data_IF_180004222199
#
_entry.id   IF_180004222199
#
_cell.length_a   1.000
_cell.length_b   1.000
_cell.length_c   1.000
_cell.angle_alpha   90.00
_cell.angle_beta   90.00
_cell.angle_gamma   90.00
#
_symmetry.space_group_name_H-M   'P 1'
#
loop_
_entity.id
_entity.type
_entity.pdbx_description
1 polymer ?
#
# COMPACT_ATOMS: atom_id res chain seq x y z
N UNK A 1 5.98 45.45 -0.16
CA UNK A 1 4.46 44.71 -1.00
C UNK A 1 4.15 43.76 0.56
N UNK A 2 3.35 44.23 1.03
CA UNK A 2 2.74 43.17 2.34
C UNK A 2 2.07 42.11 1.55
N UNK A 3 2.44 41.02 2.42
CA UNK A 3 2.18 39.71 2.10
C UNK A 3 -0.08 39.62 2.87
N UNK A 4 -0.62 39.70 1.56
CA UNK A 4 -2.26 39.25 2.45
C UNK A 4 -2.39 38.11 3.68
N UNK A 5 -2.72 39.01 4.58
CA UNK A 5 -3.07 38.15 6.03
C UNK A 5 -4.41 37.02 5.50
N UNK A 6 -4.07 36.06 5.61
CA UNK A 6 -5.34 34.79 5.46
C UNK A 6 -5.56 34.62 7.14
N UNK A 7 -7.50 35.07 7.26
CA UNK A 7 -8.41 35.09 8.12
C UNK A 7 -8.99 33.37 7.76
N UNK A 8 -8.98 32.84 8.89
CA UNK A 8 -9.95 31.27 8.74
C UNK A 8 -11.78 31.55 8.41
N UNK A 9 -12.14 30.81 8.22
CA UNK A 9 -13.75 30.70 7.77
C UNK A 9 -14.20 30.84 9.23
N UNK A 10 -15.33 30.58 10.01
CA UNK A 10 -15.87 30.18 10.78
C UNK A 10 -16.40 28.91 10.87
N UNK A 11 -16.12 27.88 11.66
CA UNK A 11 -16.45 26.42 12.05
C UNK A 11 -18.33 26.07 11.44
N UNK A 12 -18.41 25.39 10.84
CA UNK A 12 -20.30 24.82 10.84
C UNK A 12 -20.54 24.65 11.88
N UNK A 13 -22.00 24.94 11.28
CA UNK A 13 -23.33 24.62 12.67
C UNK A 13 -23.29 22.79 13.23
N UNK A 14 -23.27 22.95 14.47
CA UNK A 14 -23.61 21.00 14.43
C UNK A 14 -24.57 20.93 15.08
N UNK A 15 -24.79 19.67 13.97
CA UNK A 15 -26.65 19.63 14.02
C UNK A 15 -27.06 18.48 15.69
N UNK A 16 -28.31 19.59 16.31
CA UNK A 16 -28.86 18.68 16.91
C UNK A 16 -29.32 17.53 16.98
N UNK A 17 -29.15 16.77 18.10
CA UNK A 17 -29.87 15.21 17.98
C UNK A 17 -31.34 14.94 18.37
N UNK A 18 -32.59 14.91 17.18
CA UNK A 18 -33.86 14.90 17.49
C UNK A 18 -34.04 12.93 18.20
N UNK A 19 -34.21 13.01 19.31
CA UNK A 19 -34.33 11.58 19.23
C UNK A 19 -35.87 11.97 20.53
N UNK A 20 -37.28 12.41 19.86
CA UNK A 20 -38.30 11.90 20.81
C UNK A 20 -39.66 12.39 20.79
N UNK A 21 -40.65 11.98 20.37
CA UNK A 21 -41.98 11.43 20.36
C UNK A 21 -42.39 12.41 18.85
N UNK A 22 -43.49 11.71 18.44
CA UNK A 22 -44.37 10.30 18.92
C UNK A 22 -46.29 11.12 18.17
N UNK A 23 -46.87 10.55 18.07
CA UNK A 23 -48.33 9.84 17.64
C UNK A 23 -48.77 10.99 15.98
N UNK A 24 -49.81 9.86 15.62
CA UNK A 24 -50.59 9.56 14.38
C UNK A 24 -52.11 10.82 15.00
N UNK A 25 -52.83 11.26 13.79
CA UNK A 25 -53.99 10.57 13.01
C UNK A 25 -54.21 10.48 12.02
N UNK A 26 -55.13 9.45 11.81
CA UNK A 26 -55.89 9.26 10.66
C UNK A 26 -56.44 9.73 9.22
N UNK A 27 -56.47 9.20 8.44
CA UNK A 27 -57.65 9.74 7.39
C UNK A 27 -57.37 9.38 5.65
N UNK A 28 -57.91 8.24 5.10
CA UNK A 28 -57.97 7.98 4.11
C UNK A 28 -58.94 8.72 3.26
N UNK A 29 -59.18 8.63 1.71
CA UNK A 29 -59.06 7.28 1.16
C UNK A 29 -58.48 7.21 -0.25
N UNK A 30 -58.62 5.89 -0.43
CA UNK A 30 -58.29 5.32 -1.61
C UNK A 30 -59.08 5.44 -3.14
N UNK A 31 -58.51 5.07 -4.64
CA UNK A 31 -59.56 4.55 -5.22
C UNK A 31 -59.01 3.34 -6.35
N UNK A 32 -59.38 2.36 -6.26
CA UNK A 32 -59.43 0.73 -6.69
C UNK A 32 -60.25 0.94 -8.02
N UNK A 33 -59.47 0.43 -9.59
CA UNK A 33 -60.55 -0.03 -10.37
C UNK A 33 -59.42 -0.77 -11.08
N UNK A 34 -59.65 -2.40 -11.06
CA UNK A 34 -59.49 -2.91 -12.63
C UNK A 34 -60.58 -3.54 -12.43
N UNK A 35 -60.90 -4.47 -13.70
CA UNK A 35 -60.16 -4.50 -15.07
C UNK A 35 -61.56 -4.78 -16.67
N UNK A 36 -60.50 -5.24 -17.48
CA UNK A 36 -61.24 -5.78 -18.69
C UNK A 36 -60.26 -6.04 -19.46
N UNK A 37 -60.84 -7.16 -19.76
CA UNK A 37 -60.33 -8.36 -20.82
C UNK A 37 -60.20 -8.20 -22.22
N UNK A 38 -59.24 -8.42 -23.38
CA UNK A 38 -59.43 -7.99 -24.91
C UNK A 38 -57.84 -8.02 -25.31
N UNK A 39 -58.30 -9.63 -25.97
CA UNK A 39 -56.89 -10.34 -26.88
C UNK A 39 -56.44 -9.87 -27.72
N UNK A 40 -55.51 -9.78 -28.51
CA UNK A 40 -55.15 -9.56 -30.04
C UNK A 40 -53.06 -10.02 -29.65
N UNK A 41 -53.08 -10.92 -30.43
CA UNK A 41 -51.69 -11.30 -30.92
C UNK A 41 -51.13 -10.51 -32.16
N UNK A 42 -50.09 -10.24 -31.52
CA UNK A 42 -48.88 -9.87 -32.92
C UNK A 42 -47.50 -9.36 -32.88
N UNK A 43 -46.67 -10.53 -33.30
CA UNK A 43 -45.55 -10.40 -33.61
C UNK A 43 -44.10 -9.94 -32.41
N UNK A 44 -43.31 -10.32 -31.91
CA UNK A 44 -42.16 -9.67 -31.67
C UNK A 44 -41.01 -9.43 -33.03
N UNK A 45 -40.55 -8.14 -32.54
CA UNK A 45 -39.54 -8.09 -33.83
C UNK A 45 -38.46 -7.40 -32.51
N UNK A 46 -37.52 -8.59 -32.41
CA UNK A 46 -36.39 -7.81 -31.39
C UNK A 46 -35.47 -7.03 -32.42
N UNK A 47 -35.15 -5.98 -32.38
CA UNK A 47 -34.45 -4.93 -32.75
C UNK A 47 -32.59 -5.22 -32.22
N UNK A 48 -31.94 -5.81 -32.86
CA UNK A 48 -30.45 -6.01 -32.53
C UNK A 48 -29.90 -5.39 -32.60
N UNK A 49 -29.37 -4.93 -31.50
CA UNK A 49 -28.28 -3.99 -31.72
C UNK A 49 -27.07 -4.62 -30.85
N UNK A 50 -26.39 -4.15 -32.22
CA UNK A 50 -25.01 -4.52 -31.97
C UNK A 50 -24.06 -3.89 -31.15
N UNK A 51 -23.96 -4.43 -30.28
CA UNK A 51 -23.06 -3.85 -29.32
C UNK A 51 -21.61 -4.09 -29.59
N UNK A 52 -21.18 -2.93 -29.51
CA UNK A 52 -19.38 -3.78 -30.09
C UNK A 52 -18.70 -3.49 -28.65
N UNK A 53 -19.12 -3.34 -27.68
CA UNK A 53 -18.27 -3.57 -26.81
C UNK A 53 -17.95 -5.25 -25.91
N UNK A 54 -16.64 -5.63 -26.59
CA UNK A 54 -16.44 -7.08 -25.78
C UNK A 54 -17.17 -7.37 -24.68
N UNK A 55 -17.43 -8.60 -24.36
CA UNK A 55 -18.49 -8.75 -23.08
C UNK A 55 -17.13 -9.01 -21.76
N UNK A 56 -17.23 -7.96 -21.10
CA UNK A 56 -16.51 -7.68 -19.79
C UNK A 56 -16.43 -8.86 -19.02
N UNK A 57 -16.63 -10.53 -19.50
CA UNK A 57 -17.57 -11.27 -18.33
C UNK A 57 -16.11 -12.37 -19.55
N UNK A 58 -14.65 -12.47 -19.93
CA UNK A 58 -14.32 -13.63 -20.63
C UNK A 58 -13.97 -14.40 -19.35
N UNK A 59 -14.14 -15.62 -18.78
CA UNK A 59 -13.45 -16.67 -18.23
C UNK A 59 -12.47 -17.09 -18.87
N UNK A 60 -11.36 -16.87 -17.78
CA UNK A 60 -9.62 -17.33 -17.59
C UNK A 60 -9.92 -18.73 -18.92
N UNK A 61 -9.31 -18.29 -20.03
CA UNK A 61 -9.08 -19.32 -20.99
C UNK A 61 -8.42 -20.31 -21.09
N UNK A 62 -7.97 -21.39 -22.06
CA UNK A 62 -6.67 -22.40 -22.34
C UNK A 62 -5.44 -21.44 -22.39
N UNK A 63 -5.56 -20.64 -22.90
CA UNK A 63 -4.47 -19.54 -23.34
C UNK A 63 -3.58 -19.35 -22.04
N UNK A 64 -4.73 -18.90 -20.97
CA UNK A 64 -4.12 -18.43 -19.74
C UNK A 64 -3.86 -19.40 -18.83
N UNK A 65 -4.34 -20.64 -19.30
CA UNK A 65 -3.95 -22.43 -18.43
C UNK A 65 -2.44 -22.54 -18.77
N UNK A 66 -2.61 -22.33 -20.15
CA UNK A 66 -1.36 -22.59 -20.69
C UNK A 66 -0.53 -21.37 -20.56
N UNK A 67 -0.03 -20.01 -20.29
CA UNK A 67 0.73 -19.29 -19.82
C UNK A 67 0.91 -19.27 -18.49
N UNK A 68 0.15 -20.21 -17.50
CA UNK A 68 0.51 -20.20 -16.03
C UNK A 68 1.59 -21.54 -16.38
N UNK A 69 1.22 -22.80 -16.72
CA UNK A 69 1.87 -23.47 -17.10
C UNK A 69 3.65 -23.05 -17.64
N UNK A 70 3.64 -21.97 -18.61
CA UNK A 70 4.94 -21.82 -18.72
C UNK A 70 5.59 -20.88 -17.84
N UNK A 71 5.01 -20.15 -16.92
CA UNK A 71 5.32 -19.18 -15.91
C UNK A 71 5.85 -20.36 -14.86
N UNK A 72 5.65 -21.35 -15.04
CA UNK A 72 6.18 -22.33 -13.68
C UNK A 72 7.25 -21.79 -12.96
N UNK A 73 8.40 -21.77 -13.76
CA UNK A 73 9.85 -21.73 -13.35
C UNK A 73 9.76 -20.58 -12.56
N UNK A 74 9.03 -19.51 -12.46
CA UNK A 74 9.04 -18.11 -11.77
C UNK A 74 8.71 -18.18 -10.01
N UNK A 75 8.48 -19.71 -10.14
CA UNK A 75 7.93 -20.31 -8.62
C UNK A 75 9.55 -20.95 -8.37
N UNK A 76 10.09 -21.33 -8.86
CA UNK A 76 11.70 -22.23 -8.78
C UNK A 76 12.87 -20.94 -8.55
N UNK A 77 12.46 -19.52 -9.29
CA UNK A 77 13.15 -18.51 -9.03
C UNK A 77 13.03 -17.84 -7.95
N UNK A 78 11.87 -17.34 -7.55
CA UNK A 78 11.55 -17.18 -5.82
C UNK A 78 11.77 -17.79 -4.94
N UNK A 79 11.35 -19.53 -5.28
CA UNK A 79 12.17 -19.85 -3.80
C UNK A 79 13.45 -19.65 -3.62
N UNK A 80 14.57 -20.13 -5.01
CA UNK A 80 15.90 -19.90 -4.80
C UNK A 80 15.98 -18.68 -4.62
N UNK A 81 16.27 -17.81 -5.30
CA UNK A 81 16.38 -16.38 -4.68
C UNK A 81 15.74 -16.02 -2.72
N UNK A 82 15.34 -16.54 -2.48
CA UNK A 82 14.13 -16.61 -1.05
C UNK A 82 16.05 -16.81 -0.33
N UNK A 83 15.54 -18.30 -0.77
CA UNK A 83 16.90 -18.82 -0.04
C UNK A 83 18.20 -18.46 0.26
N UNK A 84 18.69 -17.91 -0.70
CA UNK A 84 19.95 -16.78 -0.60
C UNK A 84 19.94 -15.84 -0.63
N UNK A 85 19.11 -15.14 -0.27
CA UNK A 85 18.47 -14.02 0.50
C UNK A 85 18.05 -13.81 2.33
N UNK A 86 17.81 -15.41 2.58
CA UNK A 86 17.57 -15.68 3.53
C UNK A 86 17.96 -17.23 3.83
N UNK A 87 19.31 -17.47 3.81
CA UNK A 87 19.95 -18.47 4.41
C UNK A 87 19.57 -19.11 5.81
N UNK A 88 19.28 -18.11 6.46
CA UNK A 88 18.71 -18.63 7.88
C UNK A 88 17.27 -19.07 7.82
N UNK A 89 16.27 -18.82 6.98
CA UNK A 89 15.17 -19.24 6.59
C UNK A 89 14.92 -20.41 6.29
N UNK A 90 15.77 -20.76 5.23
CA UNK A 90 16.10 -22.12 4.65
C UNK A 90 16.86 -23.33 5.59
N UNK A 91 17.66 -23.20 6.54
CA UNK A 91 17.86 -24.10 6.94
C UNK A 91 16.97 -24.18 8.43
N UNK A 92 16.18 -23.76 8.46
CA UNK A 92 14.93 -23.88 9.33
C UNK A 92 15.71 -23.63 10.73
N UNK A 93 16.27 -22.71 11.21
CA UNK A 93 17.18 -22.33 12.47
C UNK A 93 16.43 -21.27 13.05
N UNK A 94 15.34 -20.62 12.46
CA UNK A 94 14.12 -19.89 12.74
C UNK A 94 12.95 -19.60 11.66
N UNK A 95 11.71 -20.07 12.09
CA UNK A 95 10.82 -19.96 11.71
C UNK A 95 10.19 -18.14 11.52
N UNK A 96 10.02 -17.84 10.26
CA UNK A 96 9.22 -16.70 10.70
C UNK A 96 8.38 -16.86 11.88
N UNK A 97 7.89 -16.46 12.79
CA UNK A 97 6.36 -16.11 13.31
C UNK A 97 5.63 -16.81 12.47
N UNK A 98 5.19 -17.39 12.55
CA UNK A 98 3.67 -17.83 11.91
C UNK A 98 2.50 -16.40 11.93
N UNK A 99 2.55 -15.29 11.06
CA UNK A 99 1.56 -14.15 10.98
C UNK A 99 0.15 -15.35 10.87
N UNK A 100 0.22 -15.86 11.21
CA UNK A 100 -1.42 -16.73 11.16
C UNK A 100 -1.90 -16.97 13.27
N UNK A 101 -1.76 -15.51 13.48
CA UNK A 101 -2.47 -15.39 15.16
C UNK A 101 -3.15 -14.17 14.87
N UNK A 102 -4.38 -14.33 14.40
CA UNK A 102 -6.06 -13.54 15.11
C UNK A 102 -6.26 -12.71 14.00
N UNK A 103 -7.81 -13.55 13.29
CA UNK A 103 -8.91 -12.76 12.77
C UNK A 103 -8.77 -12.19 11.30
N UNK A 104 -9.42 -12.70 10.65
CA UNK A 104 -9.97 -11.53 9.39
C UNK A 104 -8.74 -11.04 8.75
N UNK A 105 -7.73 -11.55 8.07
CA UNK A 105 -6.93 -10.70 6.99
C UNK A 105 -8.19 -10.70 5.74
N UNK A 106 -8.15 -9.72 5.25
CA UNK A 106 -8.30 -9.89 3.57
C UNK A 106 -7.74 -10.93 2.71
N UNK A 107 -7.81 -11.47 1.46
CA UNK A 107 -7.47 -12.23 1.23
C UNK A 107 -6.23 -11.83 0.05
N UNK A 108 -4.80 -11.66 0.75
CA UNK A 108 -3.96 -12.11 0.54
C UNK A 108 -3.97 -13.25 -0.51
N UNK A 109 -3.51 -13.38 -1.40
CA UNK A 109 -3.73 -14.40 -2.48
C UNK A 109 -3.31 -15.79 -2.00
N UNK A 110 -3.99 -17.29 -1.30
CA UNK A 110 -3.19 -18.08 -0.69
C UNK A 110 -2.05 -18.46 -1.25
N UNK A 111 -1.04 -18.07 -1.22
CA UNK A 111 0.17 -18.68 -1.31
C UNK A 111 1.46 -17.23 -1.94
N UNK A 112 0.89 -16.26 -1.65
CA UNK A 112 1.47 -15.29 -1.85
C UNK A 112 2.10 -14.71 -0.47
N UNK A 113 3.88 -14.78 -0.51
CA UNK A 113 4.53 -14.82 0.96
C UNK A 113 5.37 -13.58 0.52
N UNK A 114 4.54 -12.60 1.48
CA UNK A 114 5.91 -11.43 1.11
C UNK A 114 7.10 -11.24 1.48
N UNK A 115 8.27 -10.82 0.46
CA UNK A 115 9.61 -11.17 0.73
C UNK A 115 9.83 -10.23 2.18
N UNK A 116 10.83 -10.51 3.46
CA UNK A 116 10.50 -9.67 4.38
C UNK A 116 11.97 -9.76 5.30
N UNK A 117 13.05 -8.49 5.55
CA UNK A 117 14.20 -8.60 5.69
C UNK A 117 14.04 -8.46 6.89
N UNK A 118 14.53 -9.43 8.05
CA UNK A 118 14.87 -9.48 9.48
C UNK A 118 15.90 -8.36 9.35
N UNK A 119 16.37 -7.40 10.28
CA UNK A 119 17.26 -6.43 10.86
C UNK A 119 18.25 -7.63 11.56
N UNK A 120 19.69 -7.02 10.84
CA UNK A 120 20.82 -7.60 11.42
C UNK A 120 21.73 -7.89 10.72
N UNK A 121 22.97 -8.62 10.34
CA UNK A 121 23.99 -8.88 9.50
C UNK A 121 23.66 -9.64 8.41
N UNK A 122 22.87 -11.01 8.68
CA UNK A 122 22.63 -12.15 7.55
C UNK A 122 22.24 -11.78 6.36
N UNK A 123 21.66 -11.00 5.86
CA UNK A 123 21.80 -10.60 4.03
C UNK A 123 22.81 -9.62 3.72
N UNK A 124 23.20 -8.53 4.83
CA UNK A 124 24.47 -8.16 4.16
C UNK A 124 25.73 -9.24 4.10
N UNK A 125 25.90 -9.95 5.10
CA UNK A 125 26.79 -10.65 4.92
C UNK A 125 26.42 -11.96 3.67
N UNK A 126 24.78 -12.33 3.27
CA UNK A 126 25.37 -12.61 1.96
C UNK A 126 25.69 -11.91 0.88
N UNK A 127 25.58 -10.43 0.60
CA UNK A 127 25.49 -9.25 -0.11
C UNK A 127 26.96 -9.56 -0.09
N UNK A 128 27.78 -9.64 0.78
CA UNK A 128 29.24 -8.86 0.84
C UNK A 128 30.09 -10.51 0.57
N UNK A 129 29.44 -11.34 0.52
CA UNK A 129 29.98 -12.69 -0.48
C UNK A 129 29.99 -12.91 -1.47
N UNK A 130 28.54 -12.62 -1.86
CA UNK A 130 28.31 -12.30 -3.35
C UNK A 130 29.39 -11.94 -4.19
N UNK A 131 29.27 -10.32 -3.59
CA UNK A 131 30.45 -9.41 -4.19
C UNK A 131 31.77 -9.68 -4.08
N UNK A 132 31.92 -10.47 -3.19
CA UNK A 132 33.67 -11.59 -3.13
C UNK A 132 33.91 -12.53 -3.65
N UNK A 133 32.37 -13.09 -4.24
CA UNK A 133 32.29 -14.47 -5.73
C UNK A 133 32.64 -13.45 -6.53
N UNK A 134 31.66 -12.48 -7.19
CA UNK A 134 32.23 -11.79 -8.30
C UNK A 134 33.51 -11.69 -8.64
N UNK A 135 34.10 -10.43 -7.94
CA UNK A 135 35.17 -9.94 -7.47
C UNK A 135 36.78 -11.34 -8.33
N UNK A 136 36.33 -12.63 -7.58
CA UNK A 136 37.46 -13.94 -7.63
C UNK A 136 36.97 -14.12 -8.95
N UNK A 137 35.93 -14.10 -9.77
CA UNK A 137 35.57 -14.53 -11.18
C UNK A 137 35.79 -13.79 -12.48
N UNK A 138 36.56 -13.12 -12.17
CA UNK A 138 37.68 -12.42 -13.76
C UNK A 138 38.57 -13.23 -14.31
N UNK A 139 39.08 -14.37 -14.01
CA UNK A 139 39.75 -15.40 -14.55
C UNK A 139 38.96 -16.45 -15.27
N UNK A 140 39.15 -16.24 -16.61
CA UNK A 140 38.87 -17.25 -17.42
C UNK A 140 38.50 -18.83 -17.32
N UNK A 141 37.16 -19.38 -17.58
CA UNK A 141 36.77 -20.31 -17.92
C UNK A 141 35.43 -20.93 -17.44
N UNK A 142 34.46 -20.34 -18.07
CA UNK A 142 32.84 -21.31 -18.16
C UNK A 142 32.23 -22.00 -17.43
N UNK A 143 31.77 -20.72 -16.08
CA UNK A 143 30.85 -21.44 -14.98
C UNK A 143 30.05 -20.54 -14.58
N UNK A 144 28.75 -20.52 -15.48
CA UNK A 144 27.72 -19.75 -15.23
C UNK A 144 27.39 -20.05 -13.48
N UNK A 145 26.89 -18.41 -13.02
CA UNK A 145 26.69 -18.57 -11.83
C UNK A 145 25.18 -19.11 -11.59
N UNK A 146 24.90 -19.37 -10.15
CA UNK A 146 23.70 -19.40 -9.77
C UNK A 146 22.40 -18.43 -10.17
N UNK A 147 23.16 -17.14 -9.92
CA UNK A 147 22.67 -15.80 -10.60
C UNK A 147 22.40 -16.12 -12.14
N UNK A 148 23.56 -15.84 -12.78
CA UNK A 148 23.14 -16.55 -14.18
C UNK A 148 21.96 -17.10 -14.77
N UNK A 149 22.32 -18.39 -14.13
CA UNK A 149 21.20 -19.36 -14.63
C UNK A 149 19.43 -18.53 -14.46
N UNK A 150 19.03 -18.34 -12.83
CA UNK A 150 18.02 -17.90 -12.52
C UNK A 150 18.08 -16.27 -13.51
N UNK A 151 19.15 -15.87 -14.05
CA UNK A 151 18.33 -14.68 -14.59
C UNK A 151 18.22 -15.39 -16.43
N UNK A 152 19.34 -16.08 -16.95
CA UNK A 152 18.39 -16.77 -17.94
C UNK A 152 16.97 -17.40 -17.57
N UNK A 153 17.15 -17.89 -16.46
CA UNK A 153 14.99 -18.35 -16.64
C UNK A 153 14.44 -17.82 -16.59
N UNK A 154 14.57 -16.31 -15.75
CA UNK A 154 13.37 -15.46 -15.60
C UNK A 154 13.63 -14.41 -17.51
N UNK A 155 14.39 -14.30 -18.16
CA UNK A 155 14.92 -13.84 -19.30
C UNK A 155 13.81 -14.72 -20.09
N UNK A 156 14.07 -16.06 -19.62
CA UNK A 156 13.31 -17.03 -20.44
C UNK A 156 11.65 -16.56 -20.44
N UNK A 157 11.15 -16.74 -19.70
CA UNK A 157 9.51 -16.34 -19.11
C UNK A 157 9.41 -14.57 -19.30
N UNK A 158 10.07 -14.02 -20.21
CA UNK A 158 9.87 -12.21 -20.01
C UNK A 158 8.76 -12.01 -21.22
N UNK A 159 8.73 -12.82 -22.27
CA UNK A 159 7.13 -12.46 -23.18
C UNK A 159 6.16 -13.26 -22.64
N UNK A 160 6.39 -14.24 -22.00
CA UNK A 160 4.96 -14.32 -21.22
C UNK A 160 4.27 -13.64 -20.23
N UNK A 161 5.04 -13.19 -19.23
CA UNK A 161 4.77 -12.31 -18.07
C UNK A 161 4.44 -11.08 -18.60
N UNK A 162 4.85 -10.18 -19.95
CA UNK A 162 4.38 -8.95 -20.34
C UNK A 162 3.19 -9.60 -21.28
N UNK A 163 2.69 -10.85 -21.91
CA UNK A 163 1.22 -10.93 -22.85
C UNK A 163 0.65 -10.89 -21.26
N UNK A 164 0.95 -12.11 -20.44
CA UNK A 164 -0.11 -12.12 -19.16
C UNK A 164 -0.51 -10.71 -18.58
N UNK A 165 0.53 -10.09 -18.47
CA UNK A 165 0.01 -8.55 -18.26
C UNK A 165 -0.67 -7.73 -18.42
N UNK A 166 -0.51 -7.41 -19.64
CA UNK A 166 -1.48 -6.76 -20.71
C UNK A 166 -2.55 -7.68 -21.30
N UNK A 167 -2.85 -8.83 -20.89
CA UNK A 167 -4.10 -8.99 -21.29
C UNK A 167 -5.39 -8.84 -20.23
N UNK A 168 -6.38 -8.23 -20.99
CA UNK A 168 -7.68 -7.70 -20.71
C UNK A 168 -8.46 -8.37 -19.66
N UNK A 169 -8.68 -9.45 -19.54
CA UNK A 169 -9.08 -10.31 -18.77
C UNK A 169 -8.34 -10.59 -17.68
N UNK A 170 -7.10 -10.79 -17.27
CA UNK A 170 -6.56 -10.88 -16.30
C UNK A 170 -6.56 -9.37 -15.54
N UNK A 171 -6.63 -8.26 -16.40
CA UNK A 171 -6.66 -7.06 -16.24
C UNK A 171 -8.28 -6.73 -15.39
N UNK A 172 -9.06 -7.17 -15.83
CA UNK A 172 -10.20 -7.34 -15.62
C UNK A 172 -10.38 -7.85 -14.28
N UNK A 173 -9.71 -8.90 -13.96
CA UNK A 173 -9.64 -9.85 -13.14
C UNK A 173 -9.04 -9.58 -12.00
N UNK A 174 -8.08 -9.01 -12.21
CA UNK A 174 -7.25 -7.96 -10.71
C UNK A 174 -8.03 -6.67 -10.09
N UNK A 175 -8.69 -5.99 -11.24
CA UNK A 175 -9.91 -4.84 -10.73
C UNK A 175 -10.52 -5.35 -10.03
N UNK A 176 -11.66 -6.53 -10.62
CA UNK A 176 -12.48 -7.12 -9.69
C UNK A 176 -12.49 -7.99 -8.63
N UNK A 177 -10.93 -8.20 -8.36
CA UNK A 177 -10.57 -9.05 -6.80
C UNK A 177 -10.14 -7.79 -6.46
N UNK A 178 -10.05 -6.60 -6.64
CA UNK A 178 -9.59 -5.23 -5.57
C UNK A 178 -7.69 -5.49 -5.19
N UNK A 179 -7.32 -6.74 -6.35
CA UNK A 179 -6.11 -6.69 -6.47
C UNK A 179 -5.22 -5.68 -6.33
N UNK A 180 -4.37 -4.91 -5.89
CA UNK A 180 -3.31 -3.99 -6.03
C UNK A 180 -1.97 -4.23 -6.38
N UNK A 181 -1.52 -4.68 -7.65
CA UNK A 181 -0.46 -5.01 -7.95
C UNK A 181 0.91 -3.58 -7.85
N UNK A 182 0.23 -2.40 -7.96
CA UNK A 182 0.87 -1.49 -7.75
C UNK A 182 1.21 -0.95 -6.35
N UNK A 183 0.50 -2.03 -5.58
CA UNK A 183 0.55 -1.37 -3.81
C UNK A 183 2.11 -2.60 -3.51
N UNK A 184 2.82 -3.24 -4.25
CA UNK A 184 3.31 -4.43 -4.17
C UNK A 184 4.13 -3.76 -5.52
N UNK A 185 5.92 -5.15 -5.41
CA UNK A 185 6.82 -4.29 -6.38
C UNK A 185 5.84 -4.85 -8.16
N UNK A 186 4.72 -4.30 -8.15
CA UNK A 186 4.17 -4.44 -9.37
C UNK A 186 4.20 -3.59 -10.74
N UNK A 187 5.20 -2.41 -10.11
CA UNK A 187 5.79 -1.33 -10.72
C UNK A 187 7.18 -2.08 -11.95
N UNK A 188 7.10 -2.69 -11.32
CA UNK A 188 8.06 -3.36 -12.24
C UNK A 188 7.55 -4.33 -13.56
N UNK A 189 6.08 -5.07 -13.38
CA UNK A 189 5.40 -5.32 -14.15
C UNK A 189 5.08 -4.55 -15.33
N UNK A 190 5.30 -3.04 -15.61
CA UNK A 190 5.25 -2.10 -16.93
C UNK A 190 6.63 -2.26 -17.08
N UNK A 191 7.82 -2.60 -16.87
CA UNK A 191 9.39 -2.65 -17.02
C UNK A 191 9.46 -4.16 -17.18
N UNK A 192 8.67 -4.92 -17.74
CA UNK A 192 9.43 -6.60 -17.43
C UNK A 192 10.34 -6.51 -18.80
N UNK A 193 10.29 -5.85 -19.53
CA UNK A 193 11.03 -5.62 -20.99
C UNK A 193 12.59 -5.82 -20.51
N UNK A 194 12.87 -4.57 -19.61
CA UNK A 194 14.18 -3.92 -18.75
C UNK A 194 14.63 -4.81 -18.36
N UNK A 195 13.61 -5.22 -16.94
CA UNK A 195 13.48 -5.92 -15.81
C UNK A 195 14.30 -7.53 -15.90
N UNK A 196 13.91 -8.11 -16.68
CA UNK A 196 13.67 -9.35 -17.17
C UNK A 196 15.05 -9.76 -18.06
N UNK A 197 15.84 -8.82 -18.68
CA UNK A 197 16.93 -8.34 -19.61
C UNK A 197 18.03 -9.72 -19.12
N UNK A 198 18.76 -9.86 -19.84
CA UNK A 198 20.24 -10.28 -19.37
C UNK A 198 21.34 -9.86 -18.77
N UNK A 199 21.09 -8.45 -19.43
CA UNK A 199 21.95 -7.19 -19.05
C UNK A 199 20.93 -6.34 -17.72
N UNK A 200 19.99 -6.20 -17.37
CA UNK A 200 19.48 -6.08 -16.41
C UNK A 200 20.51 -5.15 -15.08
N UNK A 201 20.75 -4.07 -15.02
CA UNK A 201 21.06 -3.48 -13.69
C UNK A 201 20.04 -2.42 -13.24
N UNK A 202 20.22 -2.65 -12.09
CA UNK A 202 19.17 -1.76 -11.31
C UNK A 202 19.35 -0.78 -11.44
N UNK A 203 18.20 0.37 -11.75
CA UNK A 203 18.61 1.51 -11.45
C UNK A 203 18.48 1.90 -10.08
N UNK A 204 18.55 3.42 -9.72
CA UNK A 204 18.42 4.03 -8.38
C UNK A 204 16.74 4.03 -7.96
N UNK A 205 15.53 4.70 -9.16
CA UNK A 205 14.55 4.40 -8.82
C UNK A 205 14.29 2.70 -8.96
N UNK A 206 14.63 1.66 -9.43
CA UNK A 206 14.37 0.26 -9.11
C UNK A 206 14.59 0.11 -7.69
N UNK A 207 15.73 0.40 -7.29
CA UNK A 207 16.32 0.24 -5.95
C UNK A 207 15.51 0.65 -4.91
N UNK A 208 14.55 1.72 -5.09
CA UNK A 208 14.53 2.76 -4.09
C UNK A 208 12.69 2.32 -4.12
N UNK A 209 12.05 1.54 -5.03
CA UNK A 209 10.49 1.23 -5.48
C UNK A 209 10.78 -0.09 -5.12
N UNK A 210 12.14 -1.13 -4.42
CA UNK A 210 12.62 -2.57 -4.22
C UNK A 210 11.40 -2.00 -2.89
N UNK A 211 10.39 -2.77 -2.66
CA UNK A 211 9.89 -3.04 -1.05
C UNK A 211 9.93 -4.22 -0.51
N UNK A 212 10.82 -4.05 0.54
CA UNK A 212 11.09 -5.03 1.48
C UNK A 212 10.90 -5.09 2.90
N UNK A 213 9.42 -6.10 3.58
CA UNK A 213 9.66 -5.75 4.65
C UNK A 213 10.43 -5.75 5.66
N UNK A 214 10.73 -4.85 6.63
CA UNK A 214 11.65 -4.61 7.73
C UNK A 214 10.80 -5.15 8.81
N UNK A 215 11.47 -6.44 9.42
CA UNK A 215 11.34 -6.97 10.70
C UNK A 215 12.24 -6.30 11.52
N UNK A 216 11.75 -6.34 12.73
CA UNK A 216 12.66 -5.55 14.16
C UNK A 216 12.97 -3.96 13.39
N UNK A 217 14.38 -3.94 14.28
CA UNK A 217 14.48 -2.25 14.31
C UNK A 217 15.84 -2.43 13.29
N UNK A 218 16.08 -1.67 12.87
CA UNK A 218 18.09 -1.75 11.83
C UNK A 218 18.33 -0.20 12.00
N UNK A 219 19.42 -0.64 12.55
CA UNK A 219 20.52 0.93 13.45
C UNK A 219 21.15 1.26 11.61
N UNK A 220 21.79 2.28 11.60
CA UNK A 220 22.32 2.72 10.37
C UNK A 220 22.91 3.99 11.32
N UNK A 221 24.73 3.49 10.84
CA UNK A 221 25.55 4.86 11.59
C UNK A 221 26.15 5.25 10.43
N UNK A 222 26.60 6.49 10.35
CA UNK A 222 27.05 7.32 9.25
C UNK A 222 27.78 8.96 9.77
N UNK A 223 29.08 9.15 9.70
CA UNK A 223 29.44 10.49 10.08
C UNK A 223 29.32 11.33 9.34
N UNK A 224 29.06 12.77 9.13
CA UNK A 224 28.79 14.18 8.49
C UNK A 224 29.83 14.22 8.30
N UNK A 225 30.60 14.60 7.03
CA UNK A 225 31.49 15.37 6.30
C UNK A 225 31.99 16.71 6.33
N UNK A 226 30.50 17.19 6.45
CA UNK A 226 30.60 18.91 6.47
C UNK A 226 29.38 18.76 7.16
N UNK A 227 29.49 20.11 7.99
CA UNK A 227 28.71 20.70 8.66
C UNK A 227 29.23 20.59 10.36
N UNK A 228 28.62 19.98 11.03
CA UNK A 228 29.25 19.23 12.85
C UNK A 228 29.88 18.14 12.17
N UNK A 229 31.45 18.56 11.56
CA UNK A 229 32.05 17.98 11.28
C UNK A 229 32.67 16.65 12.33
N UNK A 230 32.63 15.66 12.37
CA UNK A 230 32.95 14.10 13.48
C UNK A 230 31.78 13.98 13.86
N UNK A 231 30.14 14.33 14.02
CA UNK A 231 29.49 13.95 14.56
C UNK A 231 28.74 12.94 14.10
N UNK A 232 28.83 11.54 14.95
CA UNK A 232 27.71 10.43 14.59
C UNK A 232 26.46 10.69 14.69
N UNK A 233 25.63 10.18 13.28
CA UNK A 233 24.70 10.11 13.77
C UNK A 233 24.08 8.46 13.42
N UNK A 234 23.18 8.16 14.62
CA UNK A 234 22.14 6.70 14.44
C UNK A 234 20.89 7.06 13.70
N UNK A 235 21.13 6.59 12.77
CA UNK A 235 19.16 6.29 12.13
C UNK A 235 18.60 5.07 12.86
N UNK A 236 17.53 4.76 13.14
CA UNK A 236 16.96 3.82 13.36
C UNK A 236 15.77 3.58 12.73
N UNK A 237 15.36 2.45 11.67
CA UNK A 237 14.12 2.46 10.83
C UNK A 237 13.60 0.88 11.90
N UNK A 238 12.43 1.54 11.99
CA UNK A 238 11.51 0.21 12.90
C UNK A 238 10.42 -0.08 11.97
N UNK A 239 9.79 -1.07 12.01
CA UNK A 239 8.84 -1.76 11.22
C UNK A 239 7.21 -0.80 11.64
N UNK A 240 6.23 -0.46 10.82
CA UNK A 240 5.47 0.55 11.17
C UNK A 240 3.99 -0.49 11.26
N UNK A 241 4.19 -1.81 11.53
CA UNK A 241 2.84 -2.28 11.65
C UNK A 241 2.83 -2.57 12.76
N UNK A 242 1.26 -2.59 13.09
CA UNK A 242 0.88 -2.51 14.35
C UNK A 242 0.99 -3.36 15.73
N UNK A 243 1.40 -5.39 15.39
CA UNK A 243 2.46 -6.16 15.57
C UNK A 243 4.28 -5.63 16.23
N UNK A 244 4.45 -4.33 15.70
CA UNK A 244 6.11 -3.88 15.45
C UNK A 244 6.15 -3.01 16.20
N UNK A 245 5.01 -2.13 16.98
CA UNK A 245 5.27 -0.86 16.92
C UNK A 245 5.60 -1.22 18.71
N UNK A 246 4.96 -2.19 19.81
CA UNK A 246 5.88 -2.15 21.22
C UNK A 246 7.42 -2.25 21.49
N UNK A 247 8.10 -2.42 20.26
CA UNK A 247 9.39 -2.70 20.14
C UNK A 247 10.05 -1.38 19.41
N UNK A 248 9.41 -0.21 19.62
CA UNK A 248 9.76 1.01 19.29
C UNK A 248 10.26 2.06 20.48
N UNK A 249 9.66 1.13 21.63
CA UNK A 249 9.75 1.92 23.59
C UNK A 249 11.20 2.06 23.65
N UNK A 250 12.10 1.01 23.63
CA UNK A 250 13.18 0.61 23.76
C UNK A 250 14.55 1.85 23.30
N UNK A 251 14.13 2.70 21.85
CA UNK A 251 14.75 3.47 21.11
C UNK A 251 14.01 4.83 21.22
N UNK A 252 12.87 5.24 22.31
CA UNK A 252 12.67 6.61 22.74
C UNK A 252 13.53 7.77 23.61
N UNK A 253 14.58 6.81 24.68
CA UNK A 253 15.59 7.36 25.33
C UNK A 253 16.43 7.87 24.32
N UNK A 254 16.70 9.24 24.84
CA UNK A 254 17.87 10.12 23.86
C UNK A 254 17.64 10.35 22.77
N UNK A 255 16.58 10.28 21.95
CA UNK A 255 16.02 10.67 20.30
C UNK A 255 16.04 11.66 20.45
N UNK A 256 16.51 12.33 19.56
CA UNK A 256 16.62 13.83 18.98
C UNK A 256 15.71 14.47 18.20
N UNK A 257 15.28 13.58 17.25
CA UNK A 257 14.30 13.43 16.22
C UNK A 257 13.29 12.26 16.14
N UNK A 258 12.33 12.36 15.83
CA UNK A 258 11.36 11.39 15.16
C UNK A 258 10.70 11.57 13.67
N UNK A 259 11.42 11.29 12.62
CA UNK A 259 10.65 11.37 10.97
C UNK A 259 9.49 10.19 11.12
N UNK A 260 7.97 11.00 11.09
CA UNK A 260 6.93 10.09 10.84
C UNK A 260 6.74 10.09 9.30
N UNK A 261 6.51 8.86 8.88
CA UNK A 261 6.09 8.81 7.60
C UNK A 261 4.45 8.27 7.52
N UNK A 262 3.27 9.44 7.32
CA UNK A 262 1.74 9.23 7.20
C UNK A 262 1.61 9.09 5.59
N UNK A 263 1.41 7.69 4.99
CA UNK A 263 0.93 7.94 3.65
C UNK A 263 -0.65 8.77 3.44
N UNK A 264 -0.85 9.18 2.31
CA UNK A 264 -1.81 10.06 1.99
C UNK A 264 -3.28 9.32 1.26
N UNK A 265 -3.14 8.16 2.02
CA UNK A 265 -3.56 6.74 1.26
C UNK A 265 -5.38 6.39 2.04
N UNK A 266 -6.07 7.53 1.52
CA UNK A 266 -7.52 7.24 2.62
C UNK A 266 -8.95 6.22 1.45
N UNK A 267 -8.49 5.82 0.75
CA UNK A 267 -8.78 5.03 -0.15
C UNK A 267 -8.75 3.25 0.42
N UNK A 268 -7.40 2.88 1.81
CA UNK A 268 -7.19 1.93 1.73
C UNK A 268 -7.11 1.35 3.35
N UNK A 269 -7.75 0.47 3.11
CA UNK A 269 -7.46 -0.45 4.89
C UNK A 269 -6.20 -0.81 5.11
N UNK A 270 -5.77 -1.06 6.41
CA UNK A 270 -4.69 -1.81 7.20
C UNK A 270 -4.45 -3.18 6.30
N UNK A 271 -3.47 -4.18 5.99
CA UNK A 271 -3.34 -5.59 6.01
C UNK A 271 -3.11 -6.40 6.88
N UNK A 272 -3.15 -5.81 8.23
CA UNK A 272 -3.10 -6.36 9.60
C UNK A 272 -4.41 -6.52 9.96
N UNK A 273 -5.60 -5.54 9.84
CA UNK A 273 -6.85 -5.43 10.22
C UNK A 273 -7.46 -4.63 8.87
N UNK A 274 -8.64 -5.21 7.84
CA UNK A 274 -9.27 -4.60 6.93
C UNK A 274 -10.66 -3.99 7.49
N UNK A 275 -10.94 -3.88 8.96
CA UNK A 275 -11.77 -2.78 9.31
C UNK A 275 -11.28 -1.29 9.70
N UNK A 276 -9.78 -1.55 9.54
CA UNK A 276 -9.41 -0.27 10.17
C UNK A 276 -8.58 0.52 8.84
N UNK A 277 -8.89 2.19 8.67
CA UNK A 277 -8.50 2.47 7.67
C UNK A 277 -7.41 2.94 7.89
N UNK A 278 -6.17 3.00 6.63
CA UNK A 278 -4.78 3.62 6.90
C UNK A 278 -4.69 5.10 7.58
N UNK A 279 -5.20 5.49 6.58
CA UNK A 279 -4.68 6.77 6.70
C UNK A 279 -4.95 7.80 8.72
N UNK A 280 -6.42 7.06 8.91
CA UNK A 280 -6.70 7.11 10.18
C UNK A 280 -6.00 6.30 11.44
N UNK A 281 -5.46 4.95 11.03
CA UNK A 281 -4.33 4.54 11.92
C UNK A 281 -3.35 5.17 11.88
N UNK A 282 -2.89 6.44 11.14
CA UNK A 282 -1.81 6.85 10.81
C UNK A 282 -1.67 8.23 11.64
N UNK A 283 -2.96 8.83 11.52
CA UNK A 283 -3.60 9.68 12.41
C UNK A 283 -3.33 9.84 14.00
N UNK A 284 -3.87 8.21 14.13
CA UNK A 284 -3.85 7.84 15.51
C UNK A 284 -2.71 7.81 16.33
N UNK A 285 -1.99 7.39 15.26
CA UNK A 285 -0.98 6.67 15.71
C UNK A 285 0.12 8.01 15.67
N UNK A 286 0.00 9.03 15.30
CA UNK A 286 0.92 10.04 15.28
C UNK A 286 0.95 11.04 16.43
N UNK A 287 -0.70 11.29 17.18
CA UNK A 287 -1.07 11.89 18.12
C UNK A 287 -0.82 11.10 19.29
N UNK A 288 -0.60 9.98 19.40
CA UNK A 288 -0.19 9.02 20.28
C UNK A 288 1.71 9.31 20.63
N UNK A 289 2.29 9.56 19.57
CA UNK A 289 3.36 9.79 19.83
C UNK A 289 3.64 11.36 19.99
N UNK A 290 2.95 12.37 19.95
CA UNK A 290 2.81 13.36 20.08
C UNK A 290 2.40 13.85 21.25
N UNK A 291 1.82 13.00 22.33
CA UNK A 291 1.57 12.82 23.51
C UNK A 291 2.30 11.88 24.30
N UNK A 292 3.27 11.37 23.81
CA UNK A 292 4.40 10.77 24.87
C UNK A 292 4.81 11.73 25.34
N UNK A 293 5.46 11.34 26.81
CA UNK A 293 5.95 12.06 27.54
C UNK A 293 7.57 11.72 27.45
N UNK A 294 8.09 10.41 26.89
CA UNK A 294 8.77 10.14 26.61
C UNK A 294 9.41 10.90 25.49
N UNK A 295 8.95 11.78 24.37
CA UNK A 295 9.08 12.15 23.51
C UNK A 295 9.50 13.84 23.54
N UNK A 296 8.97 14.23 25.25
CA UNK A 296 8.78 15.69 24.93
C UNK A 296 9.94 16.51 24.81
N UNK A 297 10.93 16.02 24.71
CA UNK A 297 12.49 16.49 23.97
C UNK A 297 12.83 16.20 22.79
N UNK A 298 12.21 15.61 22.25
CA UNK A 298 12.37 15.07 20.30
C UNK A 298 11.85 16.25 20.01
N UNK A 299 12.85 16.56 18.41
CA UNK A 299 12.27 16.95 17.59
C UNK A 299 11.11 16.28 16.72
N UNK A 300 9.61 16.21 16.54
CA UNK A 300 8.68 15.96 16.31
C UNK A 300 8.54 16.05 14.16
N UNK A 301 8.98 15.30 13.39
CA UNK A 301 8.74 15.84 12.16
C UNK A 301 7.76 14.99 11.74
N UNK A 302 6.61 15.45 10.62
CA UNK A 302 5.85 14.84 9.95
C UNK A 302 5.91 14.71 8.46
N UNK A 303 5.68 13.85 8.15
CA UNK A 303 6.16 13.40 6.41
C UNK A 303 4.76 13.19 5.59
N UNK A 304 3.97 14.16 5.07
CA UNK A 304 3.01 12.80 4.46
C UNK A 304 3.96 12.46 3.17
N UNK A 305 3.55 10.85 3.01
CA UNK A 305 4.26 10.27 1.93
C UNK A 305 3.21 9.79 0.70
N UNK A 306 3.43 9.58 -0.16
CA UNK A 306 2.63 8.63 -1.34
C UNK A 306 2.14 10.06 -2.17
N UNK A 307 2.03 11.07 -2.26
CA UNK A 307 1.55 11.97 -3.09
C UNK A 307 1.09 11.79 -4.43
N UNK A 308 1.90 11.08 -4.86
CA UNK A 308 1.71 10.38 -5.87
C UNK A 308 0.17 9.68 -6.06
N UNK A 309 0.30 8.50 -5.03
CA UNK A 309 -0.56 7.89 -5.02
C UNK A 309 -1.93 8.62 -4.57
N UNK A 310 -2.34 9.18 -3.83
CA UNK A 310 -3.44 10.22 -3.87
C UNK A 310 -3.32 11.43 -5.07
N UNK A 311 -3.02 11.66 -5.93
CA UNK A 311 -2.86 12.14 -7.01
C UNK A 311 -3.80 11.33 -7.90
N UNK A 312 -3.08 10.30 -7.97
CA UNK A 312 -3.67 9.03 -8.71
C UNK A 312 -5.13 8.45 -8.74
N UNK A 313 -5.44 8.39 -7.79
CA UNK A 313 -6.65 7.87 -6.56
C UNK A 313 -7.62 8.93 -7.15
N UNK A 314 -7.36 10.23 -7.14
CA UNK A 314 -8.28 11.18 -6.99
C UNK A 314 -8.77 11.43 -8.24
N UNK A 315 -7.86 11.35 -9.35
CA UNK A 315 -7.92 11.53 -10.63
C UNK A 315 -8.53 10.43 -11.23
N UNK A 316 -8.35 9.08 -10.50
CA UNK A 316 -9.40 7.88 -10.98
C UNK A 316 -10.74 8.18 -10.58
N UNK A 317 -11.33 9.44 -10.16
CA UNK A 317 -12.55 10.02 -9.65
C UNK A 317 -12.99 9.21 -8.24
N UNK A 318 -12.02 8.42 -7.22
CA UNK A 318 -12.47 8.11 -6.20
C UNK A 318 -12.82 9.23 -5.01
N UNK A 319 -13.77 9.44 -4.23
CA UNK A 319 -14.15 10.53 -3.50
C UNK A 319 -13.61 10.33 -2.47
N UNK A 320 -12.99 11.16 -1.36
CA UNK A 320 -12.43 11.73 -0.13
C UNK A 320 -13.56 11.32 1.03
N UNK A 321 -14.94 11.74 0.62
CA UNK A 321 -15.82 12.06 1.23
C UNK A 321 -16.52 10.62 1.72
N UNK A 322 -16.43 9.22 0.31
CA UNK A 322 -17.02 8.08 0.85
C UNK A 322 -15.80 7.44 2.03
N UNK A 323 -14.99 7.84 2.15
CA UNK A 323 -14.18 7.03 2.97
C UNK A 323 -13.73 7.69 4.27
N UNK A 324 -14.19 9.10 4.56
CA UNK A 324 -13.24 10.31 5.30
C UNK A 324 -14.38 10.91 5.43
N UNK A 325 -15.49 10.29 6.09
CA UNK A 325 -17.45 11.08 6.60
C UNK A 325 -16.86 12.95 6.47
N UNK A 326 -16.20 12.59 7.47
CA UNK A 326 -15.65 13.92 8.36
C UNK A 326 -14.80 15.21 7.02
N UNK A 327 -14.44 14.70 6.22
CA UNK A 327 -14.29 15.27 5.00
C UNK A 327 -15.50 16.19 4.11
N UNK A 328 -16.67 15.67 4.49
CA UNK A 328 -17.93 16.85 4.26
C UNK A 328 -18.08 17.35 2.49
N UNK A 329 -17.82 18.15 2.91
CA UNK A 329 -18.29 18.79 0.91
C UNK A 329 -16.91 19.87 0.25
N UNK A 330 -15.70 19.16 0.91
CA UNK A 330 -14.49 19.83 0.79
C UNK A 330 -14.41 19.20 -0.75
N UNK A 331 -13.67 20.25 -1.89
CA UNK A 331 -13.56 20.06 -3.13
C UNK A 331 -12.31 18.26 -3.28
N UNK A 332 -12.78 17.30 -3.86
CA UNK A 332 -12.11 16.52 -3.77
C UNK A 332 -10.41 16.45 -5.09
N UNK A 333 -9.81 17.45 -4.40
CA UNK A 333 -8.23 17.56 -4.86
C UNK A 333 -7.23 17.60 -4.08
N UNK A 334 -5.94 17.66 -4.45
CA UNK A 334 -4.48 16.70 -3.59
C UNK A 334 -4.74 18.07 -3.06
N UNK A 335 -4.96 19.23 -2.86
CA UNK A 335 -4.22 20.76 -2.03
C UNK A 335 -5.33 20.52 -0.70
N UNK A 336 -6.48 20.26 -1.30
CA UNK A 336 -7.59 20.64 -0.09
C UNK A 336 -7.45 19.02 0.52
N UNK A 337 -7.34 18.52 -0.14
CA UNK A 337 -7.55 16.52 0.67
C UNK A 337 -5.87 16.57 1.85
N UNK A 338 -5.32 17.27 1.18
CA UNK A 338 -3.66 17.26 1.76
C UNK A 338 -3.88 18.52 3.25
N UNK A 339 -4.40 19.87 3.14
CA UNK A 339 -4.64 20.72 4.21
C UNK A 339 -5.50 20.32 5.09
N UNK A 340 -6.76 19.65 4.39
CA UNK A 340 -7.62 18.93 5.62
C UNK A 340 -7.17 17.62 6.73
N UNK A 341 -6.26 16.96 5.66
CA UNK A 341 -5.33 16.12 7.14
C UNK A 341 -4.45 16.46 7.84
N UNK A 342 -3.10 17.81 6.92
CA UNK A 342 -2.72 18.80 7.98
C UNK A 342 -3.70 19.16 9.36
N UNK A 343 -4.17 19.73 8.88
CA UNK A 343 -6.02 20.07 10.30
C UNK A 343 -6.00 19.45 10.92
N UNK A 344 -6.23 17.94 10.41
CA UNK A 344 -6.70 16.85 11.79
C UNK A 344 -6.02 16.34 12.40
N UNK A 345 -4.40 16.55 11.83
CA UNK A 345 -3.22 16.36 12.52
C UNK A 345 -2.64 17.14 13.66
N UNK A 346 -3.40 18.21 13.74
CA UNK A 346 -3.15 19.71 14.33
C UNK A 346 -4.16 20.09 15.00
N UNK A 347 -5.25 19.41 15.22
CA UNK A 347 -6.73 19.86 15.94
C UNK A 347 -6.10 19.65 17.58
N UNK A 348 -5.02 18.52 17.90
CA UNK A 348 -4.98 18.46 19.48
C UNK A 348 -3.73 19.18 20.00
N UNK A 349 -2.95 19.87 18.51
CA UNK A 349 -2.08 21.01 19.18
C UNK A 349 -2.73 22.62 19.59
N UNK A 350 -4.03 22.57 19.10
CA UNK A 350 -4.26 24.07 18.92
C UNK A 350 -5.81 23.67 20.35
N UNK A 351 -5.92 23.16 21.12
CA UNK A 351 -6.75 22.75 22.01
C UNK A 351 -6.07 22.67 23.67
N UNK A 352 -5.10 23.83 24.03
CA UNK A 352 -5.07 24.54 25.42
C UNK A 352 -5.63 25.25 25.58
N UNK A 353 -7.11 25.44 26.08
CA UNK A 353 -7.83 26.33 26.64
C UNK A 353 -9.46 25.53 26.43
N UNK A 354 -9.87 25.02 27.29
CA UNK A 354 -11.34 24.70 27.62
C UNK A 354 -12.02 23.51 26.47
N UNK A 355 -11.93 22.42 27.07
CA UNK A 355 -13.07 21.66 27.08
C UNK A 355 -14.58 21.56 26.56
N UNK A 356 -15.37 21.62 25.67
CA UNK A 356 -17.10 21.11 26.01
C UNK A 356 -17.45 19.91 25.31
N UNK A 357 -17.05 18.67 26.18
CA UNK A 357 -17.91 17.79 26.48
C UNK A 357 -17.41 16.73 27.55
N UNK A 358 -18.00 18.17 28.64
CA UNK A 358 -19.08 16.88 30.00
C UNK A 358 -20.66 17.33 29.38
#
# INVERSE_FOLDING_TARGET
MESPTWTPPPPPPIPLSEKARGKLPAGAPVPTASPANGGGKKAATRSIRFSTQPPNDAPLTDVHRRARLRLLPLLSIEGEMTRQLFPELAAGLNPLPDVSLGTSAPPSLPGVKEVCVRAGNGWKTVLASLQAQGEKGKGKGNQNGPIDELTTSLSGCKDDMIALWEDQAVRAVLRRRSVRLQDMPGFFLNDIARVASLQYEPSDDDIVRARLRTLGVEEHRFTMETGAAGSEWYIYDVGGSRSNRPHWIPYFDDVQAIIFLAPLAFNLMLEEDSRVNRLEDSISLWREICGNKLLEGATLILFFNKMDILQATLASGIRVQKYVPSYAEQPNDTSVTSSVVIMYVHLPFYTFGDHPWD
#
